data_IF_124587130412
#
_entry.id   IF_124587130412
#
_cell.length_a   1.000
_cell.length_b   1.000
_cell.length_c   1.000
_cell.angle_alpha   90.00
_cell.angle_beta   90.00
_cell.angle_gamma   90.00
#
_symmetry.space_group_name_H-M   'P 1'
#
loop_
_entity.id
_entity.type
_entity.pdbx_description
1 polymer ?
#
# COMPACT_ATOMS: atom_id res chain seq x y z
N UNK A 1 5.55 51.44 -46.99
CA UNK A 1 4.79 51.12 -45.44
C UNK A 1 3.65 50.13 -45.58
N UNK A 2 2.72 50.02 -45.85
CA UNK A 2 1.69 48.91 -45.85
C UNK A 2 2.04 47.70 -46.40
N UNK A 3 3.08 47.22 -47.38
CA UNK A 3 4.14 46.08 -48.04
C UNK A 3 4.70 45.84 -46.97
N UNK A 4 5.73 46.46 -46.07
CA UNK A 4 6.64 46.29 -45.31
C UNK A 4 6.46 45.80 -43.82
N UNK A 5 5.15 46.48 -43.60
CA UNK A 5 3.88 46.07 -41.98
C UNK A 5 3.86 44.37 -42.56
N UNK A 6 3.70 44.13 -43.75
CA UNK A 6 3.14 42.61 -44.04
C UNK A 6 4.07 42.35 -44.01
N UNK A 7 5.49 42.30 -44.62
CA UNK A 7 6.09 41.53 -44.79
C UNK A 7 6.97 41.18 -43.05
N UNK A 8 6.96 42.14 -42.12
CA UNK A 8 7.54 42.33 -40.55
C UNK A 8 6.18 41.02 -40.12
N UNK A 9 5.06 41.14 -40.84
CA UNK A 9 4.14 40.20 -39.57
C UNK A 9 3.85 38.99 -40.55
N UNK A 10 4.43 38.45 -41.38
CA UNK A 10 4.51 37.67 -42.10
C UNK A 10 6.24 36.67 -41.54
N UNK A 11 6.97 37.65 -41.04
CA UNK A 11 8.43 36.96 -40.54
C UNK A 11 7.92 36.36 -38.60
N UNK A 12 6.61 37.41 -38.44
CA UNK A 12 6.56 37.08 -36.71
C UNK A 12 5.92 35.73 -36.67
N UNK A 13 4.80 35.90 -37.94
CA UNK A 13 4.52 34.42 -38.04
C UNK A 13 4.86 33.19 -38.10
N UNK A 14 5.94 33.51 -38.83
CA UNK A 14 6.98 32.07 -39.25
C UNK A 14 7.78 32.06 -37.92
N UNK A 15 7.94 32.76 -37.34
CA UNK A 15 8.42 32.35 -35.99
C UNK A 15 7.86 32.00 -34.83
N UNK A 16 6.45 32.42 -34.68
CA UNK A 16 5.52 31.39 -33.97
C UNK A 16 5.45 30.27 -34.19
N UNK A 17 5.33 29.99 -35.56
CA UNK A 17 4.84 28.73 -36.33
C UNK A 17 6.07 27.51 -36.14
N UNK A 18 7.78 27.83 -35.86
CA UNK A 18 8.43 27.43 -35.41
C UNK A 18 8.67 26.51 -34.02
N UNK A 19 8.30 28.10 -33.20
CA UNK A 19 8.29 27.76 -31.61
C UNK A 19 6.87 26.75 -31.36
N UNK A 20 5.60 27.01 -31.79
CA UNK A 20 4.63 26.31 -31.68
C UNK A 20 5.38 24.45 -31.71
N UNK A 21 5.94 24.33 -33.45
CA UNK A 21 6.58 23.48 -33.86
C UNK A 21 7.53 22.72 -32.66
N UNK A 22 8.33 23.65 -31.86
CA UNK A 22 9.22 23.02 -31.21
C UNK A 22 8.90 22.73 -29.89
N UNK A 23 7.76 23.38 -29.36
CA UNK A 23 6.96 23.47 -28.07
C UNK A 23 5.99 22.37 -28.25
N UNK A 24 5.66 21.71 -28.73
CA UNK A 24 4.83 20.23 -29.88
C UNK A 24 5.75 19.35 -29.19
N UNK A 25 6.68 19.16 -30.20
CA UNK A 25 8.08 18.00 -30.22
C UNK A 25 8.26 18.02 -28.19
N UNK A 26 8.66 19.20 -27.90
CA UNK A 26 9.26 18.71 -26.64
C UNK A 26 8.44 18.27 -25.49
N UNK A 27 6.89 18.39 -25.87
CA UNK A 27 5.62 18.08 -25.05
C UNK A 27 5.17 16.55 -25.59
N UNK A 28 5.57 16.12 -26.94
CA UNK A 28 5.33 14.72 -27.42
C UNK A 28 6.32 13.94 -26.53
N UNK A 29 8.01 14.23 -26.19
CA UNK A 29 9.19 13.91 -25.95
C UNK A 29 8.52 13.52 -24.35
N UNK A 30 8.09 14.56 -23.81
CA UNK A 30 7.93 14.49 -21.84
C UNK A 30 6.58 13.54 -21.66
N UNK A 31 6.01 13.09 -22.55
CA UNK A 31 4.88 12.70 -22.41
C UNK A 31 5.33 11.23 -22.70
N UNK A 32 5.92 11.06 -23.60
CA UNK A 32 6.57 9.53 -23.78
C UNK A 32 7.30 8.98 -22.52
N UNK A 33 8.07 10.02 -22.20
CA UNK A 33 9.31 9.83 -20.83
C UNK A 33 8.43 9.51 -19.83
N UNK A 34 7.04 10.56 -19.42
CA UNK A 34 6.46 9.76 -18.50
C UNK A 34 5.70 8.51 -18.44
N UNK A 35 5.12 8.33 -19.51
CA UNK A 35 4.44 6.45 -19.76
C UNK A 35 5.48 5.67 -19.73
N UNK A 36 6.86 6.54 -20.57
CA UNK A 36 7.82 5.04 -19.93
C UNK A 36 8.35 4.54 -18.28
N UNK A 37 8.43 6.04 -17.49
CA UNK A 37 8.61 5.64 -15.92
C UNK A 37 7.29 5.40 -15.54
N UNK A 38 6.34 5.41 -15.86
CA UNK A 38 4.75 5.41 -15.50
C UNK A 38 4.80 3.24 -15.63
N UNK A 39 5.03 3.20 -16.64
CA UNK A 39 5.35 1.71 -17.24
C UNK A 39 6.19 1.09 -16.30
N UNK A 40 7.39 1.33 -15.71
CA UNK A 40 8.25 1.10 -15.44
C UNK A 40 8.07 1.10 -13.78
N UNK A 41 7.20 1.73 -13.33
CA UNK A 41 6.88 2.02 -12.26
C UNK A 41 5.72 0.91 -11.35
N UNK A 42 4.91 0.49 -12.59
CA UNK A 42 3.51 -0.15 -12.35
C UNK A 42 4.67 -1.81 -12.53
N UNK A 43 5.00 -2.09 -13.48
CA UNK A 43 5.57 -3.28 -13.44
C UNK A 43 6.51 -3.50 -12.38
N UNK A 44 7.35 -2.86 -11.43
CA UNK A 44 7.82 -3.18 -10.17
C UNK A 44 7.13 -3.79 -9.22
N UNK A 45 6.25 -2.13 -8.79
CA UNK A 45 5.11 -2.47 -7.88
C UNK A 45 4.52 -3.81 -8.07
N UNK A 46 3.88 -4.18 -9.04
CA UNK A 46 2.96 -5.38 -9.24
C UNK A 46 4.16 -6.66 -8.64
N UNK A 47 5.40 -6.68 -9.72
CA UNK A 47 6.17 -7.45 -9.31
C UNK A 47 6.44 -7.54 -7.75
N UNK A 48 6.89 -6.94 -7.17
CA UNK A 48 7.14 -6.44 -5.29
C UNK A 48 5.43 -7.15 -4.98
N UNK A 49 4.69 -6.13 -5.16
CA UNK A 49 3.34 -6.86 -5.07
C UNK A 49 3.18 -8.84 -4.60
N UNK A 50 3.62 -9.34 -5.90
CA UNK A 50 3.55 -10.76 -6.23
C UNK A 50 4.82 -11.64 -5.37
N UNK A 51 6.15 -11.04 -4.88
CA UNK A 51 6.93 -11.70 -4.61
C UNK A 51 6.13 -11.50 -3.59
N UNK A 52 5.91 -10.22 -2.46
CA UNK A 52 5.37 -10.10 -0.96
C UNK A 52 4.20 -11.16 -0.66
N UNK A 53 3.62 -11.08 -1.89
CA UNK A 53 2.27 -12.23 -1.76
C UNK A 53 2.92 -13.62 -2.01
N UNK A 54 3.61 -14.07 -2.59
CA UNK A 54 4.15 -15.36 -2.38
C UNK A 54 4.81 -15.62 -1.63
N UNK A 55 5.16 -14.93 -0.79
CA UNK A 55 6.19 -15.30 0.81
C UNK A 55 5.01 -15.32 2.22
N UNK A 56 3.77 -14.94 1.77
CA UNK A 56 2.67 -15.16 2.65
C UNK A 56 2.03 -16.49 2.97
N UNK A 57 2.03 -16.97 4.46
CA UNK A 57 1.43 -17.90 4.56
C UNK A 57 -0.01 -17.82 3.60
N UNK A 58 -0.88 -19.48 3.12
CA UNK A 58 -1.84 -19.43 2.78
C UNK A 58 -3.41 -18.65 3.71
N UNK A 59 -2.98 -19.03 4.42
CA UNK A 59 -3.84 -18.02 5.88
C UNK A 59 -4.50 -16.86 5.25
N UNK A 60 -3.93 -16.20 4.77
CA UNK A 60 -3.94 -14.62 4.34
C UNK A 60 -4.96 -14.69 3.03
N UNK A 61 -4.77 -15.46 1.89
CA UNK A 61 -4.68 -15.48 0.72
C UNK A 61 -6.74 -15.84 0.52
N UNK A 62 -7.76 -15.80 1.04
CA UNK A 62 -9.03 -15.99 1.36
C UNK A 62 -9.67 -14.61 1.80
N UNK A 63 -9.41 -13.69 1.28
CA UNK A 63 -10.97 -12.16 1.61
C UNK A 63 -10.84 -11.71 -0.03
N UNK A 64 -11.30 -12.57 -0.95
CA UNK A 64 -12.35 -11.66 -1.89
C UNK A 64 -13.31 -13.04 -2.64
N UNK A 65 -13.96 -13.25 -2.01
CA UNK A 65 -15.15 -14.44 -1.71
C UNK A 65 -16.73 -13.35 -1.77
N UNK A 66 -16.86 -12.93 -2.48
CA UNK A 66 -18.57 -12.24 -2.74
C UNK A 66 -19.48 -13.32 -2.20
N UNK A 67 -19.51 -13.43 -0.39
CA UNK A 67 -20.55 -14.26 0.08
C UNK A 67 -22.10 -13.62 -0.19
N UNK A 68 -22.72 -14.75 -0.86
CA UNK A 68 -24.33 -14.16 -1.02
C UNK A 68 -25.17 -15.71 -0.11
N UNK A 69 -25.48 -14.83 0.83
CA UNK A 69 -26.06 -15.74 1.82
C UNK A 69 -26.45 -15.59 3.27
N UNK A 70 -27.68 -15.06 3.12
CA UNK A 70 -29.02 -16.17 3.28
C UNK A 70 -29.05 -16.77 5.02
N UNK A 71 -29.34 -16.39 5.98
CA UNK A 71 -29.44 -16.51 7.88
C UNK A 71 -30.15 -17.34 8.11
N UNK A 72 -29.91 -18.67 8.74
CA UNK A 72 -30.22 -20.07 9.18
C UNK A 72 -29.48 -19.79 10.37
N UNK A 73 -30.40 -20.19 11.83
CA UNK A 73 -29.93 -20.77 12.91
C UNK A 73 -28.72 -21.44 13.26
N UNK A 74 -28.01 -20.55 14.33
CA UNK A 74 -28.11 -21.29 16.07
C UNK A 74 -26.74 -22.09 15.80
N UNK A 75 -25.82 -22.03 16.88
CA UNK A 75 -25.01 -22.70 18.09
C UNK A 75 -23.91 -22.18 18.20
N UNK A 76 -23.58 -22.04 19.93
CA UNK A 76 -22.36 -22.00 20.14
C UNK A 76 -21.63 -23.36 20.76
N UNK A 77 -20.38 -23.72 20.91
CA UNK A 77 -19.28 -24.17 21.44
C UNK A 77 -18.17 -23.72 21.25
N UNK A 78 -17.60 -23.49 22.17
CA UNK A 78 -15.75 -22.09 22.11
C UNK A 78 -14.69 -23.00 21.36
N UNK A 79 -13.86 -22.36 20.61
CA UNK A 79 -12.91 -22.22 19.69
C UNK A 79 -12.32 -21.10 19.08
N UNK A 80 -11.67 -20.84 19.77
CA UNK A 80 -10.35 -19.56 18.85
C UNK A 80 -10.26 -19.78 17.75
N UNK A 81 -11.66 -19.13 17.06
CA UNK A 81 -11.26 -18.79 15.70
C UNK A 81 -12.01 -17.49 15.65
N UNK A 82 -10.93 -16.22 15.16
CA UNK A 82 -11.38 -15.32 15.20
C UNK A 82 -12.27 -14.66 14.25
N UNK A 83 -13.64 -13.99 15.31
CA UNK A 83 -14.67 -13.53 14.41
C UNK A 83 -14.59 -12.37 14.81
N UNK A 84 -15.40 -11.43 14.00
CA UNK A 84 -15.25 -9.86 14.88
C UNK A 84 -16.60 -9.76 15.50
N UNK A 85 -16.55 -9.29 17.12
CA UNK A 85 -17.74 -9.20 18.06
C UNK A 85 -18.20 -7.91 17.34
N UNK A 86 -19.44 -7.56 17.17
CA UNK A 86 -20.43 -6.84 17.21
C UNK A 86 -21.60 -6.34 17.93
N UNK A 87 -21.35 -5.80 19.45
CA UNK A 87 -22.27 -5.46 19.86
C UNK A 87 -23.10 -3.86 19.84
N UNK A 88 -24.13 -3.66 19.40
CA UNK A 88 -24.82 -2.00 19.46
C UNK A 88 -25.11 -1.54 18.27
N UNK A 89 -26.89 -1.53 18.42
CA UNK A 89 -27.58 -0.76 17.32
C UNK A 89 -27.53 0.97 17.41
N UNK A 90 -27.54 0.80 15.53
CA UNK A 90 -28.52 1.81 15.07
C UNK A 90 -28.46 2.99 13.65
N UNK A 91 -29.32 2.24 12.66
CA UNK A 91 -29.94 3.42 11.96
C UNK A 91 -28.70 3.97 11.23
N UNK A 92 -28.28 3.65 10.25
CA UNK A 92 -29.01 4.35 8.67
C UNK A 92 -27.17 5.22 8.49
N UNK A 93 -26.25 4.91 8.11
CA UNK A 93 -25.66 5.42 6.85
C UNK A 93 -24.11 4.27 6.15
N UNK A 94 -24.61 4.44 4.72
CA UNK A 94 -23.06 3.46 4.30
C UNK A 94 -21.88 4.21 4.37
N UNK A 95 -21.40 3.63 5.62
CA UNK A 95 -19.88 4.04 5.53
C UNK A 95 -19.74 2.31 5.20
N UNK A 96 -18.52 2.49 4.09
CA UNK A 96 -17.35 1.66 4.33
C UNK A 96 -16.66 1.10 5.82
N UNK A 97 -17.35 0.20 6.51
CA UNK A 97 -16.27 -0.38 7.58
C UNK A 97 -15.03 -0.82 6.83
N UNK A 98 -14.25 -0.27 6.76
CA UNK A 98 -12.78 -0.75 6.47
C UNK A 98 -12.64 -1.80 8.31
N UNK A 99 -12.69 -2.66 7.94
CA UNK A 99 -12.30 -3.75 8.93
C UNK A 99 -10.63 -3.74 9.22
N UNK A 100 -9.94 -2.87 9.81
CA UNK A 100 -8.71 -2.88 10.05
C UNK A 100 -8.87 -3.73 10.85
N UNK A 101 -8.29 -5.16 10.39
CA UNK A 101 -7.58 -6.44 11.39
C UNK A 101 -6.66 -5.52 12.21
N UNK A 102 -7.06 -5.42 13.56
CA UNK A 102 -5.43 -5.13 14.50
C UNK A 102 -4.39 -6.24 14.51
N UNK A 103 -3.50 -6.53 13.99
CA UNK A 103 -2.64 -6.82 14.16
C UNK A 103 -2.00 -7.58 15.92
N UNK A 104 -2.90 -8.05 16.71
CA UNK A 104 -2.64 -7.95 17.61
C UNK A 104 -1.14 -9.08 17.99
N UNK A 105 0.18 -8.45 18.90
CA UNK A 105 0.98 -9.41 19.55
C UNK A 105 0.59 -10.80 19.76
N UNK A 106 1.60 -11.42 19.16
CA UNK A 106 1.61 -13.02 19.45
C UNK A 106 2.04 -13.69 20.71
N UNK A 107 2.75 -12.44 21.72
CA UNK A 107 2.85 -13.07 22.86
C UNK A 107 2.48 -12.87 24.14
N UNK A 108 1.69 -11.49 23.88
CA UNK A 108 0.47 -11.12 24.88
C UNK A 108 -0.58 -11.09 24.87
N UNK A 109 -1.16 -11.42 23.36
CA UNK A 109 -2.46 -11.10 22.83
C UNK A 109 -3.47 -9.82 23.09
N UNK A 110 -2.76 -8.61 24.05
CA UNK A 110 -3.29 -7.71 24.43
C UNK A 110 -3.02 -6.03 23.70
N UNK A 111 -1.93 -6.03 23.56
CA UNK A 111 -1.63 -5.08 22.39
C UNK A 111 -1.16 -5.22 21.18
N UNK A 112 -1.32 -3.65 20.44
CA UNK A 112 -0.72 -4.38 18.81
C UNK A 112 0.69 -4.65 18.86
N UNK A 113 0.68 -5.44 17.44
CA UNK A 113 1.25 -5.90 16.89
C UNK A 113 2.33 -4.61 16.09
N UNK A 114 3.59 -4.07 16.90
CA UNK A 114 4.17 -2.84 16.14
C UNK A 114 5.74 -3.08 15.75
N UNK A 115 6.26 -4.38 15.95
CA UNK A 115 7.24 -4.74 16.20
C UNK A 115 7.92 -5.68 14.93
N UNK A 116 8.63 -5.05 14.21
CA UNK A 116 9.61 -6.30 13.22
C UNK A 116 10.55 -7.12 13.67
N UNK A 117 10.55 -7.89 13.48
CA UNK A 117 12.02 -9.09 14.21
C UNK A 117 12.74 -9.43 12.74
N UNK A 118 14.03 -8.84 13.36
CA UNK A 118 14.87 -8.67 12.23
C UNK A 118 16.03 -10.26 12.59
N UNK A 119 16.54 -11.32 11.58
CA UNK A 119 16.32 -10.90 10.29
C UNK A 119 14.91 -12.01 9.57
N UNK A 120 14.22 -11.91 10.07
CA UNK A 120 12.35 -12.72 9.15
C UNK A 120 11.83 -11.55 9.11
N UNK A 121 11.73 -10.17 9.22
CA UNK A 121 10.78 -9.03 9.01
C UNK A 121 9.25 -9.93 9.40
N UNK A 122 9.49 -10.59 10.58
CA UNK A 122 7.76 -10.49 10.56
C UNK A 122 7.62 -9.71 12.01
N UNK A 123 6.38 -9.31 11.75
CA UNK A 123 5.51 -8.57 12.62
C UNK A 123 4.36 -8.71 13.51
N UNK A 124 5.22 -9.08 14.36
CA UNK A 124 4.07 -10.20 15.20
C UNK A 124 4.49 -9.51 16.91
N UNK A 125 4.89 -8.60 17.19
CA UNK A 125 5.22 -8.30 18.69
C UNK A 125 4.75 -7.09 18.79
N UNK A 126 4.16 -6.14 20.35
CA UNK A 126 4.13 -5.12 20.61
C UNK A 126 5.75 -4.78 21.00
N UNK A 127 5.54 -3.23 21.59
CA UNK A 127 7.02 -2.93 22.06
C UNK A 127 7.74 -3.75 23.38
N UNK A 128 6.83 -3.99 24.48
CA UNK A 128 7.21 -4.01 25.55
C UNK A 128 7.59 -5.52 25.18
N UNK A 129 6.81 -6.55 24.39
CA UNK A 129 7.11 -7.89 24.38
C UNK A 129 8.25 -8.20 23.55
N UNK A 130 8.91 -7.52 22.27
CA UNK A 130 9.74 -6.88 21.66
C UNK A 130 11.07 -7.28 21.68
N UNK A 131 11.51 -6.55 23.21
CA UNK A 131 12.08 -6.14 23.56
C UNK A 131 13.21 -7.01 24.58
N UNK A 132 12.11 -8.11 25.29
CA UNK A 132 12.37 -9.48 25.71
C UNK A 132 12.82 -10.18 24.83
N UNK A 133 12.03 -10.35 23.60
CA UNK A 133 12.26 -11.91 22.49
C UNK A 133 13.13 -11.77 21.87
N UNK A 134 14.33 -13.24 22.39
CA UNK A 134 15.37 -13.52 21.82
C UNK A 134 14.87 -14.52 20.66
N UNK A 135 13.43 -14.96 20.18
CA UNK A 135 13.69 -15.91 18.89
C UNK A 135 11.91 -15.24 18.43
N UNK A 136 12.15 -15.22 16.66
CA UNK A 136 10.45 -14.83 15.97
C UNK A 136 9.30 -15.89 16.66
N UNK A 137 8.47 -15.93 17.11
CA UNK A 137 7.41 -16.40 17.95
C UNK A 137 6.66 -17.65 16.13
N UNK A 138 6.97 -16.73 15.10
CA UNK A 138 6.41 -17.39 13.99
C UNK A 138 7.57 -18.04 13.36
N UNK A 139 8.46 -18.04 13.63
CA UNK A 139 9.35 -18.64 12.41
C UNK A 139 10.78 -19.39 13.23
N UNK A 140 11.02 -19.00 14.50
CA UNK A 140 11.69 -19.56 15.47
C UNK A 140 12.80 -18.88 15.46
N UNK A 141 13.13 -17.84 13.89
CA UNK A 141 14.35 -17.30 14.01
C UNK A 141 14.79 -16.42 14.92
N UNK A 142 16.08 -17.06 15.18
CA UNK A 142 16.98 -16.11 16.81
C UNK A 142 16.56 -14.27 15.83
N UNK A 143 16.52 -13.38 17.06
CA UNK A 143 16.00 -11.93 16.90
C UNK A 143 17.83 -11.46 16.63
N UNK A 144 18.07 -10.61 15.63
CA UNK A 144 19.25 -9.76 15.93
C UNK A 144 19.48 -8.35 17.11
N UNK A 145 20.08 -8.66 17.60
CA UNK A 145 20.42 -7.90 19.12
C UNK A 145 21.03 -6.47 18.79
N UNK A 146 21.35 -6.27 17.29
CA UNK A 146 22.36 -5.05 17.08
C UNK A 146 20.42 -4.38 15.92
N UNK A 147 20.36 -3.32 16.67
CA UNK A 147 19.55 -2.13 16.21
C UNK A 147 19.16 -1.31 17.24
N UNK A 148 20.13 -0.06 17.22
CA UNK A 148 19.14 0.44 18.43
C UNK A 148 19.07 1.53 17.26
N UNK A 149 17.73 1.90 16.43
CA UNK A 149 17.63 3.23 15.96
C UNK A 149 16.54 3.86 16.53
N UNK A 150 16.41 4.97 17.16
CA UNK A 150 15.76 5.94 17.40
C UNK A 150 14.95 6.33 16.51
N UNK A 151 13.84 5.76 16.27
CA UNK A 151 12.90 7.03 15.24
C UNK A 151 12.12 7.81 16.14
N UNK A 152 12.58 8.56 16.46
CA UNK A 152 11.52 9.70 16.92
C UNK A 152 10.40 10.36 15.33
N UNK A 153 9.27 10.25 15.87
CA UNK A 153 8.16 9.82 14.39
C UNK A 153 8.11 11.39 15.51
N UNK A 154 8.41 12.62 14.87
CA UNK A 154 7.41 14.15 15.40
C UNK A 154 6.17 14.56 14.12
#
# INVERSE_FOLDING_TARGET
MARDALAEKNGEVSRLRMELKSTQELLRTALQERDEVQYLAKGFYEMNRWLIMSRLPPVLQATTSVVHALDDGSSSTGSCSQAPNVEGASVGRSTTRVVVTRLLCKVCCARDACMLILPCQHLCACESCGISLTVCPLCYLAKDNVMEVEARFG
#
